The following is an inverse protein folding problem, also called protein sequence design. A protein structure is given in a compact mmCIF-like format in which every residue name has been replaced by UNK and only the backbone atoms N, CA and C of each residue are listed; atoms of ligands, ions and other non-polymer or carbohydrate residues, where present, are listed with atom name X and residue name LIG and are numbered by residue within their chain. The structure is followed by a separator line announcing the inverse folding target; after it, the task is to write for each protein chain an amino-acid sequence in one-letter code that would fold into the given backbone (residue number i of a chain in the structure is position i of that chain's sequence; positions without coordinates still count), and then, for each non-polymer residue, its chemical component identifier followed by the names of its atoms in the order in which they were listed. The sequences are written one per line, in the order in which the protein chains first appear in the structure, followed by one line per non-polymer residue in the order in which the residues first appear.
data_IF_697918121696
#
_entry.id   IF_697918121696
#
_cell.length_a   1.000
_cell.length_b   1.000
_cell.length_c   1.000
_cell.angle_alpha   90.00
_cell.angle_beta   90.00
_cell.angle_gamma   90.00
#
_symmetry.space_group_name_H-M   'P 1'
#
loop_
_entity.id
_entity.type
_entity.pdbx_description
1 polymer ?
#
# COMPACT_ATOMS: atom_id res chain seq x y z
N UNK A 1 20.81 26.40 -42.06
CA UNK A 1 19.50 25.99 -41.90
C UNK A 1 19.51 24.79 -41.22
N UNK A 2 20.36 24.07 -40.87
CA UNK A 2 20.50 22.22 -40.27
C UNK A 2 20.14 22.37 -39.08
N UNK A 3 19.93 24.00 -37.77
CA UNK A 3 20.20 23.91 -36.61
C UNK A 3 18.16 23.93 -36.39
N UNK A 4 17.76 24.86 -37.34
CA UNK A 4 16.15 24.88 -37.36
C UNK A 4 15.38 23.70 -37.50
N UNK A 5 15.89 22.80 -38.59
CA UNK A 5 15.28 21.53 -38.40
C UNK A 5 15.19 20.97 -37.51
N UNK A 6 16.42 20.61 -36.75
CA UNK A 6 16.37 19.96 -35.30
C UNK A 6 15.68 20.26 -34.15
N UNK A 7 15.25 21.73 -34.40
CA UNK A 7 14.74 22.29 -32.82
C UNK A 7 12.80 21.70 -33.24
N UNK A 8 12.91 21.57 -34.50
CA UNK A 8 11.44 21.25 -35.30
C UNK A 8 11.19 19.83 -34.71
N UNK A 9 11.97 18.63 -35.78
CA UNK A 9 11.91 17.34 -34.97
C UNK A 9 11.54 17.30 -33.90
N UNK A 10 12.72 18.05 -32.74
CA UNK A 10 12.46 17.63 -31.57
C UNK A 10 11.41 17.89 -30.68
N UNK A 11 10.89 19.13 -31.36
CA UNK A 11 9.32 19.63 -30.88
C UNK A 11 7.99 18.53 -31.10
N UNK A 12 8.17 18.16 -31.93
CA UNK A 12 7.31 16.69 -32.40
C UNK A 12 7.47 15.47 -31.64
N UNK A 13 8.81 15.57 -31.18
CA UNK A 13 9.07 13.84 -30.38
C UNK A 13 9.19 14.26 -28.83
N UNK A 14 9.00 15.69 -28.15
CA UNK A 14 9.08 16.07 -27.22
C UNK A 14 7.85 15.69 -26.11
N UNK A 15 6.78 15.78 -26.61
CA UNK A 15 5.41 15.85 -26.19
C UNK A 15 5.21 13.93 -25.72
N UNK A 16 5.33 13.09 -26.76
CA UNK A 16 5.61 11.55 -26.48
C UNK A 16 6.38 11.25 -25.77
N UNK A 17 7.55 11.74 -25.17
CA UNK A 17 8.37 11.61 -24.67
C UNK A 17 7.67 12.21 -22.85
N UNK A 18 7.69 12.98 -22.88
CA UNK A 18 7.23 13.75 -21.85
C UNK A 18 6.16 12.75 -21.11
N UNK A 19 5.05 12.21 -22.16
CA UNK A 19 4.06 11.46 -21.73
C UNK A 19 4.40 10.01 -21.27
N UNK A 20 5.52 9.61 -21.99
CA UNK A 20 6.38 8.27 -21.63
C UNK A 20 7.03 8.50 -19.92
N UNK A 21 7.74 9.63 -20.23
CA UNK A 21 8.46 9.83 -18.74
C UNK A 21 7.29 10.02 -17.66
N UNK A 22 6.62 10.75 -18.01
CA UNK A 22 5.14 11.56 -16.74
C UNK A 22 4.62 10.00 -16.39
N UNK A 23 4.34 8.77 -17.40
CA UNK A 23 3.87 7.56 -17.02
C UNK A 23 4.41 6.64 -16.10
N UNK A 24 6.19 6.87 -16.71
CA UNK A 24 6.84 5.84 -15.87
C UNK A 24 6.40 6.54 -13.84
N UNK A 25 6.88 7.81 -14.07
CA UNK A 25 7.15 8.96 -12.77
C UNK A 25 5.50 8.22 -11.70
N UNK A 26 4.51 8.21 -12.94
CA UNK A 26 3.52 7.89 -11.86
C UNK A 26 3.54 6.40 -11.78
N UNK A 27 3.39 5.40 -12.24
CA UNK A 27 3.69 4.23 -12.57
C UNK A 27 4.58 3.44 -11.41
N UNK A 28 5.83 4.20 -10.88
CA UNK A 28 6.78 3.94 -10.24
C UNK A 28 6.57 4.15 -8.64
N UNK A 29 5.59 5.52 -8.80
CA UNK A 29 4.97 6.21 -7.40
C UNK A 29 3.81 4.88 -6.95
N UNK A 30 3.20 4.43 -7.73
CA UNK A 30 2.17 3.85 -7.54
C UNK A 30 2.33 2.19 -6.68
N UNK A 31 3.76 2.05 -7.98
CA UNK A 31 4.38 0.67 -7.26
C UNK A 31 5.14 0.39 -6.02
N UNK A 32 5.29 1.94 -5.69
CA UNK A 32 6.08 1.96 -4.70
C UNK A 32 5.37 2.06 -3.43
N UNK A 33 3.91 3.02 -3.11
CA UNK A 33 2.44 2.44 -2.55
C UNK A 33 2.43 1.25 -2.02
N UNK A 34 2.07 0.67 -3.49
CA UNK A 34 1.28 -0.79 -3.26
C UNK A 34 2.19 -1.56 -2.55
N UNK A 35 3.70 -1.51 -2.60
CA UNK A 35 4.75 -2.15 -2.10
C UNK A 35 4.80 -2.17 -0.38
N UNK A 36 4.35 -1.01 0.11
CA UNK A 36 4.51 -0.60 1.83
C UNK A 36 2.73 -1.19 1.61
N UNK A 37 1.86 -0.94 1.23
CA UNK A 37 0.71 -1.31 1.74
C UNK A 37 0.71 -3.21 2.01
N UNK A 38 1.94 -3.74 1.51
CA UNK A 38 1.76 -5.00 1.33
C UNK A 38 2.57 -5.36 2.29
N UNK A 39 4.07 -4.83 3.17
CA UNK A 39 4.31 -5.00 3.87
C UNK A 39 3.61 -4.56 5.15
N UNK A 40 3.05 -3.54 4.80
CA UNK A 40 1.96 -2.95 6.11
C UNK A 40 1.30 -4.19 6.57
N UNK A 41 0.19 -4.70 6.18
CA UNK A 41 -0.68 -5.62 5.87
C UNK A 41 0.11 -7.19 6.56
N UNK A 42 1.25 -7.27 5.60
CA UNK A 42 2.03 -8.35 6.59
C UNK A 42 2.49 -7.89 8.14
N UNK A 43 3.20 -7.05 8.30
CA UNK A 43 3.59 -7.22 9.94
C UNK A 43 2.36 -6.62 10.75
N UNK A 44 0.77 -6.02 10.20
CA UNK A 44 0.19 -5.84 10.81
C UNK A 44 -0.55 -7.18 11.28
N UNK A 45 -0.42 -8.55 10.13
CA UNK A 45 -1.21 -10.10 10.68
C UNK A 45 -0.10 -11.03 11.27
N UNK A 46 1.03 -10.56 11.12
CA UNK A 46 2.08 -11.12 11.74
C UNK A 46 2.03 -10.61 13.63
N UNK A 47 1.36 -8.88 13.79
CA UNK A 47 1.31 -8.67 15.17
C UNK A 47 0.18 -8.87 15.61
N UNK A 48 -1.01 -9.04 14.76
CA UNK A 48 -1.96 -9.89 15.24
C UNK A 48 -1.82 -11.05 15.82
N UNK A 49 -1.59 -11.81 15.52
CA UNK A 49 -1.63 -13.45 15.80
C UNK A 49 -0.80 -13.30 17.49
N UNK A 50 -0.09 -12.96 17.67
CA UNK A 50 0.60 -12.93 18.86
C UNK A 50 -0.28 -13.17 19.95
N UNK A 51 -0.16 -13.81 21.67
CA UNK A 51 -0.87 -13.95 22.52
C UNK A 51 -1.08 -12.65 23.12
N UNK A 52 -2.78 -12.21 23.16
CA UNK A 52 -2.75 -10.60 24.00
C UNK A 52 -3.20 -9.49 22.92
N UNK A 53 -3.13 -9.96 21.38
CA UNK A 53 -2.75 -8.89 20.49
C UNK A 53 -4.15 -7.88 20.40
N UNK A 54 -3.98 -6.81 20.76
CA UNK A 54 -5.86 -5.69 20.57
C UNK A 54 -5.62 -5.63 18.98
N UNK A 55 -7.25 -4.88 18.62
CA UNK A 55 -6.64 -4.30 17.50
C UNK A 55 -6.02 -2.81 17.74
N UNK A 56 -5.63 -2.49 18.80
CA UNK A 56 -4.86 -0.88 19.20
C UNK A 56 -3.59 -1.26 18.69
N UNK A 57 -2.73 -2.27 19.46
CA UNK A 57 -1.60 -2.86 18.71
C UNK A 57 -1.33 -3.41 17.47
N UNK A 58 -2.83 -3.64 16.76
CA UNK A 58 -2.04 -4.59 15.59
C UNK A 58 -2.03 -2.96 14.75
N UNK A 59 -2.71 -2.36 14.86
CA UNK A 59 -2.76 -0.28 13.93
C UNK A 59 -1.72 0.45 14.04
N UNK A 60 -1.42 0.04 15.46
CA UNK A 60 0.45 1.02 15.37
C UNK A 60 1.07 0.26 14.83
N UNK A 61 1.57 -1.06 14.84
CA UNK A 61 2.41 -1.85 13.67
C UNK A 61 2.26 -1.29 11.99
N UNK A 62 0.98 -1.68 11.83
CA UNK A 62 0.81 -0.97 10.32
C UNK A 62 0.88 0.63 10.37
N UNK A 63 0.50 1.30 11.16
CA UNK A 63 1.31 2.69 11.06
C UNK A 63 2.67 2.78 11.36
N UNK A 64 3.53 2.12 12.24
CA UNK A 64 4.67 2.23 12.22
C UNK A 64 5.35 1.65 10.53
N UNK A 65 4.67 0.59 10.09
CA UNK A 65 5.14 0.45 8.87
C UNK A 65 4.57 1.62 7.56
N UNK A 66 3.24 2.16 7.62
CA UNK A 66 3.49 3.38 6.61
C UNK A 66 3.87 4.32 6.87
N UNK A 67 4.46 4.58 8.15
CA UNK A 67 5.59 5.79 8.96
C UNK A 67 7.09 5.29 7.71
N UNK A 68 7.44 4.19 8.40
CA UNK A 68 8.83 3.93 8.02
C UNK A 68 8.48 3.97 6.23
N UNK A 69 7.83 3.53 5.47
CA UNK A 69 7.13 3.62 3.95
C UNK A 69 7.25 5.14 3.65
N UNK A 70 7.61 6.28 4.43
CA UNK A 70 7.63 7.25 4.06
C UNK A 70 6.69 7.78 3.01
N UNK A 71 5.24 7.49 3.03
CA UNK A 71 3.85 8.00 1.92
C UNK A 71 4.01 9.16 1.88
N UNK A 72 4.35 10.02 2.87
CA UNK A 72 3.50 11.40 2.78
C UNK A 72 2.34 11.54 3.59
N UNK A 73 1.81 12.69 3.08
CA UNK A 73 0.14 12.80 3.30
C UNK A 73 -0.80 11.59 3.04
N UNK A 74 -0.22 10.63 2.13
CA UNK A 74 -0.97 9.61 1.64
C UNK A 74 -1.36 8.78 2.88
N UNK A 75 -0.50 8.08 3.92
CA UNK A 75 -0.30 7.54 4.97
C UNK A 75 -1.74 8.05 5.86
N UNK A 76 -2.00 9.34 6.04
CA UNK A 76 -2.95 9.48 7.10
C UNK A 76 -4.61 8.91 6.36
N UNK A 77 -4.40 8.84 4.68
CA UNK A 77 -6.09 8.69 3.78
C UNK A 77 -5.89 7.35 3.77
N UNK A 78 -5.34 5.80 3.56
CA UNK A 78 -5.30 4.88 4.14
C UNK A 78 -6.38 4.19 5.09
N UNK A 79 -7.48 3.80 4.65
CA UNK A 79 -8.36 3.14 5.37
C UNK A 79 -7.61 1.64 6.02
N UNK A 80 -7.81 1.82 6.96
CA UNK A 80 -7.48 0.55 7.97
C UNK A 80 -8.51 -0.37 8.60
N UNK A 81 -8.67 -1.60 8.26
CA UNK A 81 -9.78 -2.41 8.79
C UNK A 81 -9.03 -3.84 8.99
N UNK A 82 -9.22 -3.75 10.69
CA UNK A 82 -8.81 -5.21 11.43
C UNK A 82 -9.99 -5.84 11.82
N UNK A 83 -10.09 -7.01 11.20
CA UNK A 83 -11.46 -7.90 11.64
C UNK A 83 -10.51 -9.20 12.47
N UNK A 84 -10.76 -9.23 13.86
CA UNK A 84 -9.96 -10.33 14.78
C UNK A 84 -11.27 -11.47 14.03
N UNK A 85 -10.95 -12.65 13.83
CA UNK A 85 -12.01 -13.93 13.85
C UNK A 85 -12.24 -14.23 15.05
N UNK A 86 -13.19 -14.41 15.52
CA UNK A 86 -14.23 -14.45 16.58
C UNK A 86 -14.55 -16.27 16.35
N UNK A 87 -13.94 -17.40 17.14
CA UNK A 87 -14.04 -18.60 16.98
C UNK A 87 -15.67 -19.19 15.98
N UNK A 88 -15.90 -19.85 15.07
CA UNK A 88 -14.76 -20.85 14.46
C UNK A 88 -14.10 -20.41 13.51
N UNK A 89 -13.74 -19.70 13.24
CA UNK A 89 -12.85 -18.98 11.67
C UNK A 89 -11.31 -18.00 12.28
N UNK A 90 -11.05 -18.91 12.54
CA UNK A 90 -9.60 -18.67 13.68
C UNK A 90 -8.32 -17.64 12.34
N UNK A 91 -9.11 -17.25 11.59
CA UNK A 91 -8.07 -16.00 10.53
C UNK A 91 -8.32 -15.00 11.03
N UNK A 92 -7.18 -14.16 11.10
CA UNK A 92 -7.50 -13.07 11.39
C UNK A 92 -6.62 -12.07 10.11
N UNK A 93 -7.54 -10.92 9.40
CA UNK A 93 -7.71 -9.93 8.48
C UNK A 93 -7.41 -8.96 8.74
N UNK A 94 -6.08 -8.48 7.88
CA UNK A 94 -5.97 -7.15 7.67
C UNK A 94 -5.75 -6.19 6.62
N UNK A 95 -6.88 -5.43 6.48
CA UNK A 95 -7.23 -4.69 5.44
C UNK A 95 -6.78 -3.46 5.15
N UNK A 96 -5.90 -3.12 3.39
CA UNK A 96 -5.73 -1.60 4.05
C UNK A 96 -6.30 -1.35 2.31
N UNK A 97 -6.83 -0.56 2.25
CA UNK A 97 -7.32 -0.02 1.23
C UNK A 97 -7.22 1.71 1.06
N UNK A 98 -6.43 2.11 -0.04
CA UNK A 98 -6.03 3.82 -0.56
C UNK A 98 -6.49 3.71 -2.11
N UNK A 99 -7.30 5.04 -2.35
CA UNK A 99 -8.02 5.63 -3.23
C UNK A 99 -6.62 6.03 -4.26
N UNK A 100 -6.62 5.00 -5.33
CA UNK A 100 -5.78 6.24 -6.31
C UNK A 100 -5.51 7.67 -6.20
N UNK A 101 -6.98 8.19 -6.74
CA UNK A 101 -6.45 9.42 -6.47
C UNK A 101 -5.34 10.38 -5.44
N UNK A 102 -5.46 9.65 -4.43
CA UNK A 102 -4.43 9.73 -2.95
C UNK A 102 -2.80 9.64 -3.53
N UNK A 103 -2.59 9.12 -4.44
CA UNK A 103 -1.36 8.26 -4.49
C UNK A 103 -1.02 9.08 -5.97
N UNK A 104 -1.77 9.60 -6.72
CA UNK A 104 -1.33 10.21 -8.19
C UNK A 104 -0.90 11.26 -8.04
N UNK A 105 0.28 11.47 -8.97
CA UNK A 105 0.95 12.79 -8.85
C UNK A 105 0.36 13.71 -9.97
N UNK A 106 0.02 13.14 -10.77
CA UNK A 106 -0.08 13.80 -11.84
C UNK A 106 -1.68 13.94 -12.11
N UNK A 107 -2.76 13.12 -11.34
CA UNK A 107 -4.13 13.25 -11.53
C UNK A 107 -4.50 12.18 -13.11
N UNK A 108 -4.13 11.39 -13.24
CA UNK A 108 -3.54 10.87 -14.83
C UNK A 108 -5.18 10.18 -14.67
N UNK A 109 -4.85 9.12 -13.64
CA UNK A 109 -5.72 7.94 -13.52
C UNK A 109 -6.87 7.74 -12.42
N UNK A 110 -7.60 8.65 -12.30
CA UNK A 110 -8.07 8.94 -10.73
C UNK A 110 -9.34 7.76 -10.69
N UNK A 111 -9.99 7.06 -11.34
CA UNK A 111 -10.98 6.15 -10.96
C UNK A 111 -10.29 4.92 -10.72
N UNK A 112 -8.92 4.85 -10.24
CA UNK A 112 -8.79 3.55 -9.83
C UNK A 112 -8.71 3.37 -8.42
N UNK A 113 -8.55 2.06 -7.65
CA UNK A 113 -8.28 1.87 -6.16
C UNK A 113 -7.50 0.78 -6.00
N UNK A 114 -6.51 1.50 -5.26
CA UNK A 114 -5.09 0.34 -4.65
C UNK A 114 -5.68 -0.45 -3.04
N UNK A 115 -6.04 -1.87 -3.64
CA UNK A 115 -6.37 -2.23 -2.44
C UNK A 115 -5.47 -3.43 -2.15
N UNK A 116 -4.70 -3.77 -0.87
CA UNK A 116 -3.88 -4.44 -0.08
C UNK A 116 -4.42 -5.45 1.32
N UNK A 117 -4.40 -6.92 0.89
CA UNK A 117 -4.60 -7.59 1.75
C UNK A 117 -4.01 -8.68 2.38
N UNK A 118 -3.79 -9.07 3.80
CA UNK A 118 -3.25 -9.69 4.09
C UNK A 118 -4.02 -10.64 5.26
N UNK A 119 -3.88 -11.75 5.33
CA UNK A 119 -4.39 -12.68 6.46
C UNK A 119 -3.45 -13.81 6.84
N UNK A 120 -3.99 -13.61 8.25
CA UNK A 120 -2.98 -15.31 8.77
C UNK A 120 -3.89 -15.49 10.24
N UNK A 121 -3.41 -17.21 9.71
CA UNK A 121 -4.13 -17.89 10.65
C UNK A 121 -3.84 -18.00 12.09
N UNK A 122 -4.21 -18.15 13.29
CA UNK A 122 -3.77 -18.32 14.58
C UNK A 122 -4.21 -19.45 15.13
N UNK A 123 -3.22 -20.26 15.63
CA UNK A 123 -2.94 -21.81 16.20
C UNK A 123 -3.69 -22.11 16.96
N UNK A 124 -4.57 -23.31 17.09
CA UNK A 124 -5.32 -23.65 18.50
C UNK A 124 -4.62 -23.20 20.00
N UNK A 125 -5.40 -22.82 20.98
CA UNK A 125 -4.76 -22.42 22.01
C UNK A 125 -4.36 -23.80 23.12
N UNK A 126 -4.04 -24.06 23.31
CA UNK A 126 -3.80 -24.94 24.77
C UNK A 126 -4.60 -24.29 25.88
N UNK A 127 -5.54 -24.85 26.70
CA UNK A 127 -5.68 -24.84 28.39
C UNK A 127 -5.16 -23.85 29.11
N UNK A 128 -3.68 -24.05 28.47
CA UNK A 128 -2.95 -23.13 29.85
C UNK A 128 -2.06 -21.87 28.55
N UNK A 129 -2.32 -21.34 27.69
CA UNK A 129 -2.12 -20.34 26.85
C UNK A 129 -0.86 -20.26 26.29
N UNK A 130 -0.41 -21.74 25.80
CA UNK A 130 0.98 -21.53 25.28
C UNK A 130 0.58 -22.04 23.75
N UNK A 131 1.46 -21.59 22.86
CA UNK A 131 1.23 -21.69 21.89
C UNK A 131 2.81 -23.12 21.28
N UNK A 132 1.97 -24.37 20.58
CA UNK A 132 2.37 -25.00 19.92
C UNK A 132 3.63 -24.88 18.96
#
# INVERSE_FOLDING_TARGET
MRRGAAIVELAIVMPFLLLLVFGIIEFGQVAYVRHVLINAATQGARAAILPGATEETVLAVVDQTIRDGRLGGVGSKISRKYTSGEFPDLAEHVLLTVSYADVSLLGFFEDFQLASSATMFRGPLDERGEIE
#
